data_IF_999523924435
#
_entry.id   IF_999523924435
#
_cell.length_a   1.000
_cell.length_b   1.000
_cell.length_c   1.000
_cell.angle_alpha   90.00
_cell.angle_beta   90.00
_cell.angle_gamma   90.00
#
_symmetry.space_group_name_H-M   'P 1'
#
loop_
_entity.id
_entity.type
_entity.pdbx_description
1 polymer ?
#
# COMPACT_ATOMS: atom_id res chain seq x y z
N UNK A 1 24.55 -23.00 -8.18
CA UNK A 1 25.08 -24.17 -8.07
C UNK A 1 25.11 -24.32 -6.70
N UNK A 2 24.95 -26.40 -6.52
CA UNK A 2 24.60 -26.36 -5.13
C UNK A 2 26.25 -27.02 -4.63
N UNK A 3 26.34 -26.84 -3.24
CA UNK A 3 27.45 -26.35 -2.20
C UNK A 3 27.75 -27.86 -1.78
N UNK A 4 28.76 -28.79 -1.94
CA UNK A 4 29.41 -30.04 -1.68
C UNK A 4 28.66 -30.62 -0.45
N UNK A 5 27.47 -30.09 0.43
CA UNK A 5 26.57 -30.35 1.15
C UNK A 5 25.12 -30.85 1.17
N UNK A 6 25.19 -30.23 -0.17
CA UNK A 6 23.49 -30.36 -0.59
C UNK A 6 22.75 -29.34 -0.40
N UNK A 7 23.66 -28.12 0.21
CA UNK A 7 22.74 -26.87 0.69
C UNK A 7 22.30 -25.97 -0.83
N UNK A 8 21.25 -25.48 -0.63
CA UNK A 8 21.29 -23.72 -1.39
C UNK A 8 22.55 -23.00 -1.51
N UNK A 9 23.48 -23.44 -2.05
CA UNK A 9 24.01 -21.84 -2.15
C UNK A 9 23.56 -20.28 -1.96
N UNK A 10 22.64 -20.04 -1.09
CA UNK A 10 22.55 -18.29 -1.00
C UNK A 10 23.23 -17.67 -1.77
N UNK A 11 23.61 -17.10 -2.85
CA UNK A 11 24.47 -16.19 -2.74
C UNK A 11 24.57 -14.95 -1.99
N UNK A 12 25.87 -14.55 -1.56
CA UNK A 12 25.95 -13.82 -1.03
C UNK A 12 25.21 -12.52 -0.93
N UNK A 13 24.32 -12.75 0.39
CA UNK A 13 23.19 -11.54 0.29
C UNK A 13 24.09 -9.87 0.33
N UNK A 14 23.69 -9.15 -0.06
CA UNK A 14 24.35 -8.03 -0.24
C UNK A 14 23.23 -7.24 0.80
N UNK A 15 23.97 -6.39 1.72
CA UNK A 15 23.40 -6.00 3.24
C UNK A 15 22.70 -5.00 2.44
N UNK A 16 21.08 -4.45 1.88
CA UNK A 16 20.60 -3.39 1.69
C UNK A 16 20.44 -2.58 2.39
N UNK A 17 21.14 -1.01 2.25
CA UNK A 17 20.90 -0.32 3.32
C UNK A 17 18.77 0.10 3.69
N UNK A 18 19.20 0.55 4.52
CA UNK A 18 17.23 0.98 5.18
C UNK A 18 16.11 1.92 3.95
N UNK A 19 17.75 2.44 3.22
CA UNK A 19 17.15 3.59 2.10
C UNK A 19 16.60 2.78 0.94
N UNK A 20 17.75 2.00 0.47
CA UNK A 20 17.02 0.76 -0.75
C UNK A 20 15.93 0.07 -0.17
N UNK A 21 15.96 -0.46 0.81
CA UNK A 21 14.88 -1.52 1.10
C UNK A 21 13.37 -0.04 1.12
N UNK A 22 13.40 0.86 1.68
CA UNK A 22 12.37 1.55 2.05
C UNK A 22 12.16 2.04 0.25
N UNK A 23 12.50 2.58 -0.54
CA UNK A 23 12.58 2.56 -1.88
C UNK A 23 12.09 1.68 -2.55
N UNK A 24 12.16 0.68 -2.67
CA UNK A 24 12.15 -0.88 -3.10
C UNK A 24 10.67 -0.91 -2.67
N UNK A 25 10.59 -0.96 -1.56
CA UNK A 25 8.97 -1.45 -1.12
C UNK A 25 8.17 -0.43 -1.52
N UNK A 26 8.56 1.19 -1.64
CA UNK A 26 7.56 1.91 -1.89
C UNK A 26 7.11 1.64 -3.70
N UNK A 27 8.41 1.74 -4.60
CA UNK A 27 8.23 2.09 -5.50
C UNK A 27 7.34 -0.04 -5.91
N UNK A 28 7.58 -0.78 -5.56
CA UNK A 28 6.84 -2.19 -5.61
C UNK A 28 5.73 -1.65 -5.32
N UNK A 29 4.87 -1.12 -4.18
CA UNK A 29 3.53 -0.90 -3.54
C UNK A 29 2.61 -0.14 -4.87
N UNK A 30 3.74 0.95 -5.55
CA UNK A 30 2.87 2.11 -6.99
C UNK A 30 2.40 0.64 -7.92
N UNK A 31 3.62 -0.23 -8.27
CA UNK A 31 3.97 -0.81 -9.10
C UNK A 31 2.70 -1.73 -9.41
N UNK A 32 2.66 -2.38 -8.30
CA UNK A 32 0.82 -3.10 -7.72
C UNK A 32 0.17 -2.44 -8.22
N UNK A 33 0.09 -1.53 -7.60
CA UNK A 33 -1.34 -0.78 -7.76
C UNK A 33 -1.49 0.15 -9.58
N UNK A 34 -0.56 0.33 -10.12
CA UNK A 34 -0.75 0.68 -11.19
C UNK A 34 -0.83 -0.18 -12.38
N UNK A 35 -0.34 -1.43 -12.31
CA UNK A 35 -0.41 -2.11 -12.76
C UNK A 35 -1.17 -3.38 -12.79
N UNK A 36 -2.27 -3.65 -11.25
CA UNK A 36 -3.11 -4.57 -11.45
C UNK A 36 -4.62 -3.93 -10.93
N UNK A 37 -4.35 -2.37 -10.21
CA UNK A 37 -5.63 -1.82 -9.65
C UNK A 37 -5.92 -2.88 -7.94
N UNK A 38 -4.66 -3.28 -7.60
CA UNK A 38 -4.93 -4.13 -6.85
C UNK A 38 -4.28 -3.17 -5.03
N UNK A 39 -5.26 -2.33 -4.79
CA UNK A 39 -4.69 -1.60 -3.23
C UNK A 39 -4.76 -2.52 -2.28
N UNK A 40 -4.74 -3.49 -2.01
CA UNK A 40 -5.17 -4.11 -1.16
C UNK A 40 -4.02 -4.62 -0.53
N UNK A 41 -3.34 -5.33 -2.40
CA UNK A 41 -2.11 -6.18 -1.73
C UNK A 41 -1.07 -5.21 -1.89
N UNK A 42 -1.22 -3.98 -2.24
CA UNK A 42 0.20 -2.86 -2.33
C UNK A 42 -0.32 -2.31 -0.75
N UNK A 43 -0.87 -2.21 -0.29
CA UNK A 43 -1.41 -2.17 1.20
C UNK A 43 -0.39 -3.16 2.81
N UNK A 44 -1.06 -4.13 1.84
CA UNK A 44 -0.57 -5.73 2.75
C UNK A 44 0.93 -5.55 2.49
N UNK A 45 1.68 -5.17 1.53
CA UNK A 45 2.93 -5.27 1.58
C UNK A 45 3.67 -4.35 2.40
N UNK A 46 3.33 -2.52 2.80
CA UNK A 46 3.72 -1.71 3.04
C UNK A 46 3.95 -2.04 4.64
N UNK A 47 2.45 -2.45 4.72
CA UNK A 47 2.32 -3.13 6.75
C UNK A 47 2.85 -3.92 6.74
N UNK A 48 3.23 -5.35 6.21
CA UNK A 48 4.33 -6.21 6.72
C UNK A 48 6.10 -5.58 5.94
N UNK A 49 5.85 -4.95 5.29
CA UNK A 49 7.39 -4.25 5.57
C UNK A 49 7.52 -3.14 7.12
N UNK A 50 6.57 -2.35 6.89
CA UNK A 50 6.27 -1.35 8.09
C UNK A 50 6.47 -2.09 9.67
N UNK A 51 5.71 -3.25 9.55
CA UNK A 51 5.47 -3.88 10.90
C UNK A 51 6.44 -4.96 11.49
N UNK A 52 6.91 -6.08 10.43
CA UNK A 52 7.79 -7.28 10.51
C UNK A 52 9.24 -6.75 10.33
N UNK A 53 9.38 -6.29 9.11
CA UNK A 53 10.67 -5.49 8.81
C UNK A 53 11.02 -4.17 9.69
N UNK A 54 10.51 -3.43 10.21
CA UNK A 54 10.69 -1.81 10.72
C UNK A 54 11.31 -0.76 9.64
N UNK A 55 10.56 -1.48 8.52
CA UNK A 55 11.36 -0.35 7.75
C UNK A 55 10.72 1.04 7.79
N UNK A 56 11.54 2.03 8.19
CA UNK A 56 11.45 3.44 8.78
C UNK A 56 10.48 4.11 6.98
N UNK A 57 9.49 5.83 7.49
CA UNK A 57 9.27 5.97 6.39
C UNK A 57 8.33 5.88 5.24
N UNK A 58 7.63 4.87 5.72
CA UNK A 58 6.67 3.86 4.93
C UNK A 58 4.89 4.43 5.78
N UNK A 59 5.01 5.48 6.77
CA UNK A 59 3.82 5.57 7.51
C UNK A 59 2.96 6.73 6.43
N UNK A 60 3.36 7.08 5.64
CA UNK A 60 2.93 8.50 5.23
C UNK A 60 2.10 7.67 3.99
N UNK A 61 3.22 6.54 3.67
CA UNK A 61 2.79 5.86 1.87
C UNK A 61 1.58 5.18 2.43
N UNK A 62 1.95 4.55 3.85
CA UNK A 62 0.32 3.40 4.06
C UNK A 62 -0.80 4.44 4.34
N UNK A 63 -0.80 5.44 5.08
CA UNK A 63 -1.84 6.41 4.98
C UNK A 63 -2.33 6.60 3.43
N UNK A 64 -1.59 7.11 2.52
CA UNK A 64 -2.12 7.40 1.48
C UNK A 64 -2.69 6.39 0.62
N UNK A 65 -1.97 4.70 0.53
CA UNK A 65 -2.85 3.70 0.52
C UNK A 65 -4.02 3.26 1.55
N UNK A 66 -4.02 3.48 2.15
CA UNK A 66 -5.45 3.32 3.63
C UNK A 66 -6.79 4.14 3.29
N UNK A 67 -6.39 5.94 2.38
CA UNK A 67 -7.44 6.36 2.20
C UNK A 67 -7.78 5.79 0.66
N UNK A 68 -6.86 5.38 0.07
CA UNK A 68 -7.25 4.95 -1.78
C UNK A 68 -8.00 3.57 -1.29
N UNK A 69 -7.83 2.57 -0.34
CA UNK A 69 -8.46 1.36 -0.11
C UNK A 69 -9.92 1.77 0.54
N UNK A 70 -10.33 2.94 1.23
CA UNK A 70 -11.26 3.78 1.50
C UNK A 70 -12.24 4.05 0.06
N UNK A 71 -11.91 4.48 -0.96
CA UNK A 71 -11.87 4.97 -1.90
C UNK A 71 -11.99 4.29 -2.93
N UNK A 72 -11.71 3.34 -2.97
CA UNK A 72 -12.00 1.93 -3.83
C UNK A 72 -12.85 1.24 -3.42
N UNK A 73 -13.00 0.46 -2.22
CA UNK A 73 -13.40 -0.93 -1.40
C UNK A 73 -14.96 -0.49 -0.67
N UNK A 74 -14.57 0.97 0.19
CA UNK A 74 -15.63 1.21 0.99
C UNK A 74 -16.94 1.91 0.04
N UNK A 75 -16.21 3.15 0.10
CA UNK A 75 -17.22 4.12 -1.16
C UNK A 75 -17.52 3.68 -2.49
N UNK A 76 -16.89 2.44 -2.81
CA UNK A 76 -17.07 1.85 -4.07
C UNK A 76 -16.70 2.60 -5.34
N UNK A 77 -15.95 3.61 -5.47
CA UNK A 77 -15.25 4.24 -6.56
C UNK A 77 -14.01 3.84 -7.15
N UNK A 78 -14.24 2.62 -7.77
CA UNK A 78 -13.04 1.83 -8.52
C UNK A 78 -12.11 2.20 -9.35
N UNK A 79 -12.31 3.45 -9.85
CA UNK A 79 -11.70 4.11 -10.54
C UNK A 79 -10.24 4.91 -10.46
N UNK A 80 -10.54 5.20 -8.79
CA UNK A 80 -9.30 6.22 -8.73
C UNK A 80 -7.72 5.73 -8.28
N UNK A 81 -7.68 5.92 -8.93
CA UNK A 81 -6.19 5.70 -8.60
C UNK A 81 -5.38 6.44 -7.91
N UNK A 82 -4.27 5.79 -7.13
CA UNK A 82 -3.23 6.45 -6.68
C UNK A 82 -2.77 7.83 -6.56
N UNK A 83 -2.36 8.30 -8.20
CA UNK A 83 -2.17 9.21 -9.16
C UNK A 83 -3.25 10.11 -8.76
N UNK A 84 -3.96 9.62 -8.95
CA UNK A 84 -5.17 11.26 -8.85
C UNK A 84 -5.92 11.24 -7.32
N UNK A 85 -5.69 10.22 -6.74
CA UNK A 85 -6.21 10.28 -5.21
C UNK A 85 -4.53 11.02 -4.95
N UNK A 86 -3.48 11.43 -4.70
CA UNK A 86 -2.73 11.88 -4.61
C UNK A 86 -2.40 13.51 -5.51
N UNK A 87 -2.69 14.01 -6.53
CA UNK A 87 -3.31 15.10 -7.25
C UNK A 87 -4.69 15.81 -6.53
N UNK A 88 -5.26 15.02 -5.95
CA UNK A 88 -6.89 16.01 -5.08
C UNK A 88 -6.15 16.77 -3.93
N UNK A 89 -6.99 18.01 -3.44
CA UNK A 89 -6.60 18.55 -2.80
C UNK A 89 -7.24 17.60 -1.18
N UNK A 90 -6.42 17.75 -0.46
CA UNK A 90 -6.79 17.52 0.89
C UNK A 90 -8.41 17.17 1.40
N UNK A 91 -9.37 18.86 1.47
CA UNK A 91 -10.52 18.63 1.50
C UNK A 91 -11.42 17.70 0.41
N UNK A 92 -11.14 17.38 -0.91
CA UNK A 92 -11.41 16.42 -2.20
C UNK A 92 -11.39 15.01 -1.60
N UNK A 93 -9.61 14.92 -1.15
CA UNK A 93 -10.09 13.42 -0.31
C UNK A 93 -10.59 13.19 0.82
N UNK A 94 -11.01 13.80 1.44
CA UNK A 94 -11.62 14.06 2.54
C UNK A 94 -13.74 13.99 2.16
N UNK A 95 -13.95 14.29 1.35
CA UNK A 95 -15.28 14.71 0.91
C UNK A 95 -15.21 13.28 0.38
N UNK A 96 -14.19 12.40 -0.52
CA UNK A 96 -14.30 11.23 -0.84
C UNK A 96 -14.70 9.84 -0.19
N UNK A 97 -13.54 10.03 0.78
CA UNK A 97 -13.42 9.00 1.70
C UNK A 97 -14.91 8.94 3.10
N UNK A 98 -15.42 10.23 2.62
CA UNK A 98 -16.57 10.33 3.83
C UNK A 98 -17.94 10.57 2.57
N UNK A 99 -17.87 10.04 1.45
CA UNK A 99 -19.08 9.97 0.77
C UNK A 99 -20.21 9.71 0.89
N UNK A 100 -20.13 8.68 1.79
CA UNK A 100 -20.83 6.95 1.87
C UNK A 100 -21.00 7.14 3.62
N UNK A 101 -20.58 8.22 4.28
CA UNK A 101 -21.11 8.49 6.01
C UNK A 101 -23.01 9.33 5.80
N UNK A 102 -23.64 9.04 4.63
CA UNK A 102 -23.94 9.94 5.44
C UNK A 102 -25.63 9.00 6.10
N UNK A 103 -26.83 9.76 6.51
CA UNK A 103 -27.37 9.40 7.55
C UNK A 103 -27.96 8.26 6.82
N UNK A 104 -28.27 7.67 5.69
CA UNK A 104 -29.13 6.48 5.01
C UNK A 104 -27.95 5.19 5.44
N UNK A 105 -26.64 5.76 5.56
CA UNK A 105 -25.89 3.73 5.45
C UNK A 105 -25.13 3.89 6.89
N UNK A 106 -25.79 4.52 8.26
CA UNK A 106 -25.36 4.64 9.23
C UNK A 106 -26.48 2.90 9.71
N UNK A 107 -27.58 2.99 8.82
CA UNK A 107 -28.42 2.06 9.64
C UNK A 107 -27.91 0.62 8.81
N UNK A 108 -27.49 0.02 8.30
CA UNK A 108 -27.03 -1.08 8.63
C UNK A 108 -25.96 -1.95 8.85
N UNK A 109 -25.71 -1.66 10.31
CA UNK A 109 -24.86 -2.09 11.08
C UNK A 109 -25.38 -2.63 12.09
N UNK A 110 -26.95 -2.86 12.50
CA UNK A 110 -27.11 -2.87 13.93
C UNK A 110 -28.36 -4.23 13.66
#
# INVERSE_FOLDING_TARGET
ALDTNGSLSVPATIPLDAGQVTEWVQQRAVEIETTCGLVDLSLELLEMAHGEKSVPGLAAVINQFQGLHRIVYDVGNADVTLSEYNALPDAERLRLMTADLGPTNYRQVV
#
